data_IF_892321373059
#
_entry.id   IF_892321373059
#
_cell.length_a   1.000
_cell.length_b   1.000
_cell.length_c   1.000
_cell.angle_alpha   90.00
_cell.angle_beta   90.00
_cell.angle_gamma   90.00
#
_symmetry.space_group_name_H-M   'P 1'
#
loop_
_entity.id
_entity.type
_entity.pdbx_description
1 polymer ?
#
# COMPACT_ATOMS: atom_id res chain seq x y z
N UNK A 1 21.96 6.45 15.25
CA UNK A 1 22.45 5.72 14.16
C UNK A 1 22.81 4.07 14.77
N UNK A 2 23.24 4.21 16.01
CA UNK A 2 24.07 2.99 16.61
C UNK A 2 23.06 1.91 16.67
N UNK A 3 22.12 2.77 17.47
CA UNK A 3 21.04 1.90 17.87
C UNK A 3 20.21 1.35 16.47
N UNK A 4 19.95 1.86 14.83
CA UNK A 4 19.07 1.65 14.21
C UNK A 4 20.28 0.36 13.51
N UNK A 5 21.81 0.44 13.60
CA UNK A 5 22.45 -0.35 13.10
C UNK A 5 22.60 -1.68 13.42
N UNK A 6 22.62 -1.41 14.86
CA UNK A 6 22.57 -2.65 16.01
C UNK A 6 21.44 -3.85 15.90
N UNK A 7 20.36 -2.97 15.86
CA UNK A 7 19.20 -3.80 16.01
C UNK A 7 19.09 -4.70 13.98
N UNK A 8 19.40 -3.88 13.09
CA UNK A 8 19.11 -4.43 11.86
C UNK A 8 20.74 -5.40 11.91
N UNK A 9 21.43 -5.28 12.56
CA UNK A 9 22.48 -6.37 12.65
C UNK A 9 21.82 -7.66 12.89
N UNK A 10 21.25 -7.81 14.50
CA UNK A 10 20.79 -8.88 15.40
C UNK A 10 19.29 -9.00 14.81
N UNK A 11 18.81 -8.60 13.68
CA UNK A 11 17.44 -8.91 13.56
C UNK A 11 16.23 -8.54 14.52
N UNK A 12 15.25 -8.30 13.94
CA UNK A 12 14.08 -7.70 14.93
C UNK A 12 13.12 -9.10 15.31
N UNK A 13 12.58 -9.08 16.65
CA UNK A 13 11.93 -10.06 16.63
C UNK A 13 10.23 -9.47 16.53
N UNK A 14 9.55 -10.45 16.83
CA UNK A 14 8.05 -10.12 16.54
C UNK A 14 7.52 -9.13 17.69
N UNK A 15 8.09 -9.50 18.86
CA UNK A 15 8.07 -8.76 20.13
C UNK A 15 7.96 -7.09 20.06
N UNK A 16 9.31 -7.23 19.70
CA UNK A 16 10.27 -5.61 19.06
C UNK A 16 9.66 -4.47 18.13
N UNK A 17 9.45 -5.79 16.93
CA UNK A 17 8.62 -4.78 16.16
C UNK A 17 7.18 -4.25 16.43
N UNK A 18 5.87 -5.26 17.67
CA UNK A 18 5.17 -5.17 17.67
C UNK A 18 5.14 -3.92 18.78
N UNK A 19 5.98 -3.82 19.78
CA UNK A 19 6.36 -2.75 20.77
C UNK A 19 6.94 -1.20 19.95
N UNK A 20 7.41 -1.48 18.62
CA UNK A 20 8.09 -0.68 18.08
C UNK A 20 6.81 0.32 17.62
N UNK A 21 5.90 -1.01 16.82
CA UNK A 21 4.35 0.26 16.06
C UNK A 21 3.78 1.08 17.65
N UNK A 22 3.86 -0.17 18.55
CA UNK A 22 2.65 0.61 19.35
C UNK A 22 3.23 1.99 19.98
N UNK A 23 5.00 2.28 19.98
CA UNK A 23 5.72 3.39 20.68
C UNK A 23 5.14 4.23 19.77
N UNK A 24 5.31 4.15 18.57
CA UNK A 24 5.03 5.36 17.22
C UNK A 24 3.32 5.75 17.53
N UNK A 25 2.76 4.77 17.50
CA UNK A 25 1.55 5.30 17.33
C UNK A 25 1.09 6.17 18.50
N UNK A 26 1.53 6.58 19.17
CA UNK A 26 1.45 7.54 20.96
C UNK A 26 1.72 8.88 19.94
N UNK A 27 2.18 9.25 19.04
CA UNK A 27 3.06 10.44 18.51
C UNK A 27 2.17 10.62 17.24
N UNK A 28 1.38 9.79 17.09
CA UNK A 28 0.87 9.92 15.29
C UNK A 28 -0.71 10.90 15.61
N UNK A 29 -0.57 11.91 14.91
CA UNK A 29 -1.75 12.74 14.74
C UNK A 29 -2.70 11.64 13.63
N UNK A 30 -3.33 11.33 14.24
CA UNK A 30 -5.04 10.52 13.89
C UNK A 30 -5.88 11.87 13.39
N UNK A 31 -6.18 11.48 12.16
CA UNK A 31 -7.48 12.41 11.14
C UNK A 31 -8.35 11.24 10.52
N UNK A 32 -9.64 10.95 11.03
CA UNK A 32 -10.21 9.80 10.98
C UNK A 32 -10.68 9.93 9.19
N UNK A 33 -10.62 8.57 8.34
CA UNK A 33 -11.64 8.43 6.95
C UNK A 33 -12.15 7.86 7.36
N UNK A 34 -13.45 7.50 7.46
CA UNK A 34 -14.87 6.41 7.79
C UNK A 34 -14.67 5.58 6.35
N UNK A 35 -14.97 4.23 6.24
CA UNK A 35 -15.17 3.20 5.59
C UNK A 35 -13.51 3.20 4.90
N UNK A 36 -12.79 3.17 5.30
CA UNK A 36 -11.68 3.45 4.95
C UNK A 36 -10.73 2.27 4.86
N UNK A 37 -9.62 1.92 3.95
CA UNK A 37 -8.77 0.96 3.76
C UNK A 37 -7.56 1.66 3.91
N UNK A 38 -6.60 1.43 4.44
CA UNK A 38 -5.24 2.33 3.88
C UNK A 38 -4.72 1.01 3.40
N UNK A 39 -3.61 1.81 2.03
CA UNK A 39 -2.77 0.87 1.55
C UNK A 39 -1.20 1.30 2.13
N UNK A 40 -0.73 0.13 2.42
CA UNK A 40 0.80 0.37 2.58
C UNK A 40 2.00 0.38 2.31
N UNK A 41 1.84 1.25 0.98
CA UNK A 41 3.23 1.35 0.53
C UNK A 41 4.66 1.20 0.68
N UNK A 42 5.53 0.92 0.21
CA UNK A 42 7.17 1.28 0.46
C UNK A 42 7.73 2.90 0.32
N UNK A 43 8.13 2.90 1.64
CA UNK A 43 8.74 4.24 1.35
C UNK A 43 10.03 4.61 0.74
N UNK A 44 10.96 3.44 0.58
CA UNK A 44 11.98 3.45 -0.36
C UNK A 44 12.25 3.26 -2.20
N UNK A 45 10.97 3.88 -2.71
CA UNK A 45 10.78 4.26 -4.05
C UNK A 45 10.18 3.18 -4.94
N UNK A 46 9.96 3.76 -5.81
CA UNK A 46 9.22 2.61 -7.29
C UNK A 46 10.33 2.80 -8.23
N UNK A 47 10.86 1.16 -9.18
CA UNK A 47 11.47 2.46 -10.36
C UNK A 47 10.68 1.17 -11.98
N UNK A 48 10.46 0.26 -11.48
CA UNK A 48 9.83 -0.28 -12.97
C UNK A 48 8.74 -0.64 -13.08
N UNK A 49 8.10 0.18 -12.04
CA UNK A 49 5.98 0.03 -12.65
C UNK A 49 5.99 1.30 -12.07
N UNK A 50 4.56 2.25 -12.76
CA UNK A 50 4.03 3.44 -12.55
C UNK A 50 3.35 2.55 -10.96
N UNK A 51 2.88 3.92 -10.47
CA UNK A 51 1.91 3.87 -9.50
C UNK A 51 0.53 4.24 -9.90
N UNK A 52 -0.08 3.00 -9.69
CA UNK A 52 -1.68 3.05 -10.19
C UNK A 52 -2.91 3.94 -9.41
N UNK A 53 -2.03 4.21 -8.72
CA UNK A 53 -3.27 4.62 -7.56
C UNK A 53 -3.81 6.23 -8.02
N UNK A 54 -3.12 6.60 -8.77
CA UNK A 54 -3.97 8.39 -9.26
C UNK A 54 -5.58 7.56 -10.14
N UNK A 55 -5.38 6.62 -10.81
CA UNK A 55 -6.60 6.23 -11.13
C UNK A 55 -7.36 5.59 -10.38
N UNK A 56 -7.09 5.22 -9.42
CA UNK A 56 -8.05 4.89 -8.25
C UNK A 56 -9.28 5.72 -8.06
N UNK A 57 -9.36 7.05 -7.76
CA UNK A 57 -10.40 8.11 -7.84
C UNK A 57 -11.23 8.29 -8.83
N UNK A 58 -11.27 8.04 -9.92
CA UNK A 58 -12.01 7.63 -11.13
C UNK A 58 -13.26 6.61 -11.00
N UNK A 59 -12.13 5.64 -11.16
CA UNK A 59 -12.62 4.23 -11.27
C UNK A 59 -14.10 3.72 -9.89
N UNK A 60 -12.89 4.75 -8.62
CA UNK A 60 -14.06 4.19 -7.33
C UNK A 60 -15.40 5.93 -7.66
N UNK A 61 -15.10 6.27 -7.78
CA UNK A 61 -16.13 7.72 -8.19
C UNK A 61 -17.63 6.46 -9.44
N UNK A 62 -16.91 6.42 -10.33
CA UNK A 62 -17.84 5.45 -11.34
C UNK A 62 -18.40 4.17 -10.66
N UNK A 63 -17.63 3.56 -10.24
CA UNK A 63 -18.10 2.70 -9.55
C UNK A 63 -18.94 2.85 -8.21
N UNK A 64 -18.99 3.58 -7.58
CA UNK A 64 -20.31 4.05 -6.43
C UNK A 64 -20.99 5.16 -7.10
N UNK A 65 -21.16 5.39 -8.55
CA UNK A 65 -22.17 6.15 -8.70
C UNK A 65 -23.13 5.23 -9.20
N UNK A 66 -22.81 3.92 -9.95
CA UNK A 66 -22.96 2.35 -10.50
C UNK A 66 -23.71 1.47 -9.26
N UNK A 67 -23.19 1.66 -8.30
CA UNK A 67 -23.61 0.72 -7.26
C UNK A 67 -24.09 1.52 -5.69
N UNK A 68 -25.04 2.62 -5.46
CA UNK A 68 -25.84 3.08 -4.71
C UNK A 68 -25.98 2.43 -3.88
N UNK A 69 -25.88 0.94 -3.34
CA UNK A 69 -26.13 0.20 -2.29
C UNK A 69 -25.22 0.36 -1.87
N UNK A 70 -23.93 -0.05 -2.37
CA UNK A 70 -23.15 -0.34 -1.35
C UNK A 70 -21.87 0.93 -1.17
N UNK A 71 -21.92 0.48 0.34
CA UNK A 71 -21.24 1.90 1.21
C UNK A 71 -19.65 1.86 0.25
N UNK A 72 -19.44 3.49 -0.01
CA UNK A 72 -18.63 3.57 -0.65
C UNK A 72 -17.38 3.30 0.12
N UNK A 73 -16.10 3.00 -0.55
CA UNK A 73 -14.79 2.76 0.12
C UNK A 73 -13.89 4.03 -0.24
N UNK A 74 -13.19 4.59 0.91
CA UNK A 74 -12.01 5.39 0.71
C UNK A 74 -10.61 4.52 0.55
N UNK A 75 -9.78 4.94 -0.01
CA UNK A 75 -8.30 4.55 0.00
C UNK A 75 -7.53 5.41 0.64
N UNK A 76 -6.87 5.15 1.58
CA UNK A 76 -5.74 6.05 2.56
C UNK A 76 -4.74 5.59 1.90
N UNK A 77 -3.47 6.23 1.91
CA UNK A 77 -2.02 6.18 0.99
C UNK A 77 -1.23 7.50 2.07
N UNK A 78 -0.32 6.43 2.96
CA UNK A 78 0.76 7.56 3.27
C UNK A 78 1.75 8.01 2.69
N UNK A 79 2.66 8.81 2.45
CA UNK A 79 4.34 8.64 1.43
C UNK A 79 4.92 9.76 2.37
N UNK A 80 6.12 9.68 2.44
CA UNK A 80 7.17 10.64 2.73
C UNK A 80 8.07 11.38 1.70
N UNK A 81 9.30 11.57 1.97
CA UNK A 81 10.08 11.65 1.25
C UNK A 81 10.96 10.12 0.96
N UNK A 82 11.88 10.27 -0.14
CA UNK A 82 12.52 9.13 -0.16
C UNK A 82 13.44 8.25 0.93
N UNK A 83 13.08 7.16 1.04
CA UNK A 83 13.87 6.67 2.31
C UNK A 83 14.94 5.64 1.33
N UNK A 84 16.15 5.30 1.96
CA UNK A 84 17.69 4.03 1.79
C UNK A 84 16.39 2.81 1.88
N UNK A 85 17.11 1.96 1.11
CA UNK A 85 18.15 1.75 0.19
C UNK A 85 18.03 1.89 -1.62
N UNK A 86 17.13 2.37 -1.99
CA UNK A 86 16.41 1.92 -2.94
C UNK A 86 16.04 3.26 -3.67
N UNK A 87 16.30 3.19 -5.16
CA UNK A 87 16.06 4.69 -5.41
C UNK A 87 14.37 5.13 -6.53
N UNK A 88 14.19 5.87 -6.84
CA UNK A 88 12.56 6.07 -7.69
C UNK A 88 11.61 6.68 -7.22
N UNK A 89 10.31 6.85 -7.70
CA UNK A 89 9.48 7.92 -7.23
C UNK A 89 8.54 6.94 -5.83
N UNK A 90 8.52 7.92 -5.29
CA UNK A 90 7.68 7.65 -4.08
C UNK A 90 6.39 8.34 -4.26
N UNK A 91 5.14 7.80 -3.07
CA UNK A 91 3.89 8.24 -3.67
C UNK A 91 4.06 9.62 -3.21
N UNK A 92 4.34 10.14 -2.57
CA UNK A 92 4.47 11.92 -1.98
C UNK A 92 4.78 12.33 -3.79
N UNK A 93 6.01 12.10 -4.49
CA UNK A 93 6.17 12.54 -5.76
C UNK A 93 4.99 12.93 -6.67
N UNK A 94 4.04 11.45 -6.62
CA UNK A 94 2.97 11.38 -7.73
C UNK A 94 1.57 11.92 -7.07
N UNK A 95 1.63 12.62 -5.70
CA UNK A 95 0.67 12.83 -4.89
C UNK A 95 0.68 14.21 -5.16
N UNK A 96 1.67 14.78 -5.10
CA UNK A 96 2.26 16.35 -5.24
C UNK A 96 1.72 16.54 -6.72
N UNK A 97 1.47 15.81 -7.52
CA UNK A 97 1.41 15.91 -8.84
C UNK A 97 0.20 15.67 -9.61
N UNK A 98 -0.40 15.39 -8.65
CA UNK A 98 -2.03 15.00 -9.09
C UNK A 98 -2.97 15.91 -8.54
N UNK A 99 -4.48 16.03 -8.73
CA UNK A 99 -5.38 16.79 -8.15
C UNK A 99 -6.35 15.56 -6.94
N UNK A 100 -6.60 16.52 -5.70
CA UNK A 100 -7.15 16.22 -4.56
C UNK A 100 -8.13 15.13 -4.88
N UNK A 101 -8.75 13.90 -4.44
CA UNK A 101 -9.76 13.51 -4.78
C UNK A 101 -10.96 13.55 -3.43
N UNK A 102 -12.37 12.76 -4.01
CA UNK A 102 -12.87 12.30 -3.11
C UNK A 102 -12.58 10.81 -2.17
N UNK A 103 -12.46 10.26 -2.82
CA UNK A 103 -12.27 8.64 -2.14
C UNK A 103 -10.97 8.18 -1.93
N UNK A 104 -9.87 8.91 -2.58
CA UNK A 104 -8.23 8.72 -2.16
C UNK A 104 -7.75 9.68 -1.87
N UNK A 105 -7.11 9.61 -0.36
CA UNK A 105 -6.85 10.32 0.51
C UNK A 105 -5.38 10.00 1.10
N UNK A 106 -4.39 11.13 0.79
CA UNK A 106 -3.14 11.43 1.11
C UNK A 106 -2.78 11.74 2.17
N UNK A 107 -2.18 11.07 3.05
CA UNK A 107 -1.08 11.87 4.59
C UNK A 107 0.11 11.65 4.42
N UNK A 108 1.06 12.50 4.07
CA UNK A 108 2.11 13.43 4.48
C UNK A 108 2.66 12.95 5.60
N UNK A 109 3.18 11.80 5.93
CA UNK A 109 4.10 11.57 7.13
C UNK A 109 4.67 12.69 8.19
N UNK A 110 5.39 13.60 7.25
CA UNK A 110 5.92 14.75 7.94
C UNK A 110 4.38 15.47 8.99
N UNK A 111 3.48 15.67 8.31
CA UNK A 111 2.32 15.90 8.73
C UNK A 111 1.36 15.10 10.53
N UNK A 112 1.38 13.75 10.50
CA UNK A 112 1.10 12.97 11.17
C UNK A 112 1.89 12.23 11.78
N UNK A 113 3.27 12.40 11.83
CA UNK A 113 4.31 11.77 12.49
C UNK A 113 5.30 12.39 12.31
N UNK A 114 5.78 13.46 12.21
CA UNK A 114 6.60 14.40 12.32
C UNK A 114 8.07 13.80 12.73
N UNK A 115 8.45 13.10 13.85
CA UNK A 115 9.42 12.73 14.52
C UNK A 115 10.23 11.46 13.65
N UNK A 116 9.40 10.33 13.02
CA UNK A 116 9.62 9.62 11.87
C UNK A 116 10.07 9.96 10.45
N UNK A 117 9.59 11.19 10.22
CA UNK A 117 10.08 11.71 8.94
C UNK A 117 11.27 12.54 9.22
N UNK A 118 11.74 13.18 10.54
CA UNK A 118 12.51 14.05 10.64
C UNK A 118 13.92 12.78 10.68
N UNK A 119 13.77 11.75 10.77
CA UNK A 119 14.88 10.82 10.73
C UNK A 119 15.35 10.83 9.79
N UNK A 120 14.68 10.87 8.28
CA UNK A 120 15.07 10.56 6.89
C UNK A 120 16.91 10.90 6.91
N UNK A 121 16.70 11.94 6.97
CA UNK A 121 18.23 12.70 6.99
C UNK A 121 19.52 11.50 7.67
N UNK A 122 19.24 11.05 8.65
CA UNK A 122 19.79 10.17 9.38
C UNK A 122 20.10 8.62 8.69
N UNK A 123 18.60 8.34 8.28
CA UNK A 123 18.84 6.94 7.46
C UNK A 123 19.52 7.19 5.89
N UNK A 124 19.38 8.30 6.04
CA UNK A 124 20.55 8.56 4.49
C UNK A 124 21.85 8.58 4.19
N UNK A 125 22.42 8.99 5.72
CA UNK A 125 23.64 9.31 6.33
C UNK A 125 24.13 7.93 6.19
N UNK A 126 23.29 6.66 6.75
CA UNK A 126 23.40 5.10 7.36
C UNK A 126 23.18 4.26 6.23
N UNK A 127 22.87 5.10 4.77
CA UNK A 127 23.13 4.21 3.22
C UNK A 127 21.95 2.83 3.26
N UNK A 128 21.03 2.64 4.47
CA UNK A 128 20.55 1.16 4.47
C UNK A 128 19.00 1.02 5.03
N UNK A 129 18.67 0.00 4.77
CA UNK A 129 17.38 -0.04 5.32
C UNK A 129 17.34 -0.35 6.88
N UNK A 130 16.56 0.16 7.17
CA UNK A 130 16.66 -0.07 8.95
C UNK A 130 15.08 -0.45 9.18
N UNK A 131 15.11 -1.15 10.19
CA UNK A 131 13.56 -1.70 10.65
C UNK A 131 12.19 -0.63 10.63
N UNK A 132 12.44 0.71 10.82
CA UNK A 132 11.65 1.30 10.24
C UNK A 132 10.87 1.36 9.40
N UNK A 133 11.61 0.55 7.95
CA UNK A 133 11.22 0.40 6.34
C UNK A 133 9.62 -0.86 6.22
N UNK A 134 10.28 -1.63 7.47
CA UNK A 134 9.12 -2.71 7.59
C UNK A 134 8.15 -1.78 8.74
N UNK A 135 8.19 -1.11 9.39
CA UNK A 135 7.12 -0.73 10.18
C UNK A 135 6.37 0.20 9.82
N UNK A 136 6.76 1.12 9.11
CA UNK A 136 6.47 2.09 8.67
C UNK A 136 5.24 2.11 7.98
N UNK A 137 5.20 0.85 7.02
CA UNK A 137 4.06 0.77 5.49
C UNK A 137 2.44 1.06 6.51
N UNK A 138 1.94 0.10 7.82
CA UNK A 138 1.01 0.91 8.15
C UNK A 138 0.79 1.20 9.47
N UNK A 139 0.76 2.57 9.27
CA UNK A 139 0.59 3.12 11.00
C UNK A 139 -0.76 3.75 11.06
N UNK A 140 -1.75 3.08 10.22
CA UNK A 140 -3.04 3.35 10.35
C UNK A 140 -3.30 5.56 10.85
N UNK A 141 -3.02 6.47 10.29
CA UNK A 141 -2.95 7.28 10.85
C UNK A 141 -4.56 8.05 10.90
N UNK A 142 -5.02 7.54 9.50
CA UNK A 142 -6.63 7.55 9.42
C UNK A 142 -7.74 7.15 10.17
N UNK A 143 -7.26 6.06 11.32
CA UNK A 143 -8.18 4.80 11.79
C UNK A 143 -8.79 4.27 10.98
N UNK A 144 -8.29 3.48 9.69
CA UNK A 144 -8.85 2.85 8.44
C UNK A 144 -9.31 1.58 9.09
N UNK A 145 -10.57 0.78 8.81
CA UNK A 145 -11.31 -0.60 8.98
C UNK A 145 -9.69 -1.83 8.54
N UNK A 146 -9.18 -1.45 7.45
CA UNK A 146 -8.62 -2.34 6.77
C UNK A 146 -7.04 -1.76 6.64
N UNK A 147 -6.71 -2.72 6.21
CA UNK A 147 -5.18 -2.52 5.51
C UNK A 147 -4.55 -3.54 4.85
N UNK A 148 -4.05 -3.15 3.46
CA UNK A 148 -2.97 -4.29 2.39
C UNK A 148 -1.72 -3.29 2.52
N UNK A 149 -1.19 -4.37 2.85
CA UNK A 149 0.99 -4.28 2.31
C UNK A 149 0.88 -5.36 1.51
N UNK A 150 2.35 -5.08 1.09
CA UNK A 150 3.22 -6.00 0.79
C UNK A 150 4.21 -7.10 1.00
N UNK A 151 4.39 -7.91 0.85
CA UNK A 151 5.92 -8.70 1.30
C UNK A 151 6.59 -9.28 0.52
N UNK A 152 7.71 -9.32 -0.42
CA UNK A 152 8.52 -10.08 -1.28
C UNK A 152 9.01 -11.16 -1.00
N UNK A 153 9.64 -11.31 0.57
CA UNK A 153 9.82 -12.53 1.28
C UNK A 153 8.54 -12.96 2.47
N UNK A 154 8.29 -14.63 1.82
CA UNK A 154 7.16 -15.19 2.74
C UNK A 154 7.34 -14.97 4.42
N UNK A 155 8.57 -14.77 4.83
CA UNK A 155 8.48 -14.45 6.35
C UNK A 155 8.50 -13.22 6.66
N UNK A 156 8.20 -12.29 6.17
CA UNK A 156 7.46 -11.17 6.56
C UNK A 156 6.33 -11.09 6.64
N UNK A 157 5.30 -11.93 5.71
CA UNK A 157 3.77 -11.74 5.39
C UNK A 157 3.55 -12.15 7.07
N UNK A 158 3.95 -13.35 7.79
CA UNK A 158 3.76 -13.48 9.25
C UNK A 158 4.18 -12.18 10.34
N UNK A 159 5.11 -11.77 9.81
CA UNK A 159 5.71 -10.31 10.79
C UNK A 159 4.41 -9.35 10.71
N UNK A 160 4.09 -9.09 9.13
CA UNK A 160 2.83 -7.86 9.08
C UNK A 160 1.75 -8.47 9.76
N UNK A 161 0.99 -9.01 9.31
CA UNK A 161 -0.04 -9.96 10.40
C UNK A 161 0.11 -9.77 11.56
N UNK A 162 1.59 -10.11 12.63
CA UNK A 162 1.48 -9.96 13.91
C UNK A 162 1.57 -8.36 14.35
N UNK A 163 2.45 -7.36 13.73
CA UNK A 163 2.50 -6.50 14.10
C UNK A 163 0.98 -5.50 13.87
N UNK A 164 0.63 -5.57 12.38
CA UNK A 164 -0.64 -4.67 12.17
C UNK A 164 -1.90 -5.14 12.95
N UNK A 165 -2.42 -6.48 12.22
CA UNK A 165 -3.47 -7.15 12.66
C UNK A 165 -4.69 -6.26 13.82
N UNK A 166 -4.12 -5.78 15.34
CA UNK A 166 -4.93 -5.54 15.97
C UNK A 166 -5.02 -4.13 15.95
N UNK A 167 -4.50 -3.33 14.93
CA UNK A 167 -4.99 -1.84 14.57
C UNK A 167 -5.54 -1.41 13.59
N UNK A 168 -6.47 -3.02 13.17
CA UNK A 168 -7.76 -2.89 11.87
C UNK A 168 -8.24 -4.12 12.30
N UNK A 169 -10.00 -4.00 11.52
CA UNK A 169 -10.52 -5.27 11.65
C UNK A 169 -10.14 -6.30 10.82
N UNK A 170 -9.38 -6.52 10.01
CA UNK A 170 -8.71 -7.57 9.07
C UNK A 170 -6.93 -6.72 8.71
N UNK A 171 -5.99 -7.41 8.57
CA UNK A 171 -4.57 -7.49 7.35
C UNK A 171 -4.94 -8.46 6.48
N UNK A 172 -4.55 -7.29 5.00
CA UNK A 172 -4.01 -8.13 3.64
C UNK A 172 -2.43 -8.07 3.56
N UNK A 173 -1.71 -9.20 3.05
CA UNK A 173 -0.47 -8.97 2.80
C UNK A 173 -0.66 -9.53 1.13
N UNK A 174 -0.14 -8.87 0.37
CA UNK A 174 0.00 -9.42 -1.46
C UNK A 174 1.50 -9.62 -1.43
N UNK A 175 1.60 -10.49 -2.77
CA UNK A 175 2.79 -10.39 -3.11
C UNK A 175 2.42 -9.33 -4.60
N UNK A 176 2.69 -8.33 -3.98
CA UNK A 176 2.96 -6.91 -4.73
C UNK A 176 3.67 -6.51 -5.75
N UNK A 177 3.94 -5.68 -6.56
CA UNK A 177 5.15 -5.16 -7.17
C UNK A 177 5.65 -4.52 -6.09
N UNK A 178 7.13 -4.41 -6.11
CA UNK A 178 8.12 -3.23 -5.62
C UNK A 178 7.60 -3.36 -4.13
N UNK A 179 7.51 -4.11 -3.58
CA UNK A 179 6.56 -3.78 -2.46
C UNK A 179 5.49 -3.04 -1.61
N UNK A 180 5.28 -2.91 -2.66
CA UNK A 180 3.47 -1.93 -2.65
C UNK A 180 2.64 -2.56 -2.28
N UNK A 181 0.98 -2.61 -2.13
CA UNK A 181 0.03 -3.16 -2.16
C UNK A 181 -1.13 -3.15 -3.75
N UNK A 182 -0.15 -3.01 -4.82
CA UNK A 182 -0.37 -2.52 -6.05
C UNK A 182 0.14 -4.18 -6.89
N UNK A 183 -0.50 -5.15 -7.34
CA UNK A 183 -0.47 -6.00 -8.47
C UNK A 183 -0.44 -5.93 -10.11
N UNK A 184 0.64 -6.34 -10.52
CA UNK A 184 1.20 -5.91 -12.15
C UNK A 184 1.81 -7.84 -12.64
N UNK A 185 1.36 -8.36 -11.77
CA UNK A 185 1.61 -10.14 -12.45
C UNK A 185 0.69 -10.74 -11.68
N UNK A 186 0.82 -12.19 -12.15
CA UNK A 186 -0.07 -13.08 -11.41
C UNK A 186 0.99 -13.05 -9.91
N UNK A 187 0.06 -13.88 -9.12
CA UNK A 187 0.64 -13.82 -7.31
C UNK A 187 -0.02 -14.67 -6.74
N UNK A 188 -0.51 -14.07 -5.49
CA UNK A 188 -1.13 -14.23 -4.59
C UNK A 188 -1.42 -13.64 -3.00
N UNK A 189 -2.68 -13.77 -2.81
CA UNK A 189 -2.17 -12.45 -1.20
C UNK A 189 -2.41 -14.17 0.08
N UNK A 190 -2.21 -13.27 1.07
CA UNK A 190 -2.47 -13.99 2.67
C UNK A 190 -3.24 -13.49 3.43
N UNK A 191 -4.12 -13.99 4.32
CA UNK A 191 -4.71 -13.33 5.25
C UNK A 191 -4.63 -14.33 6.46
N UNK A 192 -5.13 -13.89 7.74
CA UNK A 192 -5.67 -14.66 8.50
C UNK A 192 -6.73 -15.22 8.90
N UNK A 193 -7.33 -16.45 8.93
CA UNK A 193 -8.49 -16.94 9.07
C UNK A 193 -8.35 -17.69 10.28
N UNK A 194 -9.27 -17.84 11.62
CA UNK A 194 -8.96 -18.73 12.48
C UNK A 194 -7.86 -18.85 12.66
N UNK A 195 -6.74 -17.91 12.92
CA UNK A 195 -5.17 -17.75 13.82
C UNK A 195 -4.56 -18.80 12.62
N UNK A 196 -4.86 -18.88 11.58
CA UNK A 196 -4.50 -19.77 11.11
C UNK A 196 -4.35 -18.56 9.10
N UNK A 197 -2.50 -18.43 8.85
CA UNK A 197 -2.31 -17.84 7.57
C UNK A 197 -2.53 -18.74 6.57
N UNK A 198 -3.80 -18.48 5.89
CA UNK A 198 -3.52 -18.84 4.78
C UNK A 198 -3.97 -18.14 2.86
N UNK A 199 -2.97 -18.68 1.97
CA UNK A 199 -2.75 -18.28 1.28
C UNK A 199 -3.31 -18.25 -0.65
N UNK A 200 -3.83 -17.58 -0.77
CA UNK A 200 -4.65 -17.08 -2.07
C UNK A 200 -4.37 -16.93 -3.37
N UNK A 201 -4.04 -17.39 -4.07
CA UNK A 201 -3.36 -17.01 -5.39
C UNK A 201 -4.72 -16.84 -6.66
N UNK A 202 -4.34 -15.95 -7.07
CA UNK A 202 -5.08 -15.27 -8.06
C UNK A 202 -4.08 -15.35 -9.67
N UNK A 203 -4.53 -15.08 -10.53
CA UNK A 203 -4.57 -14.98 -11.87
C UNK A 203 -5.03 -13.81 -12.82
N UNK A 204 -4.09 -13.04 -13.56
CA UNK A 204 -4.77 -11.83 -13.89
C UNK A 204 -5.42 -12.15 -15.84
N UNK A 205 -4.68 -13.40 -15.89
CA UNK A 205 -5.33 -13.95 -17.51
C UNK A 205 -6.89 -14.55 -16.98
N UNK A 206 -7.46 -14.79 -15.70
CA UNK A 206 -8.85 -15.04 -16.04
C UNK A 206 -9.22 -13.70 -15.90
N UNK A 207 -9.30 -12.62 -15.99
CA UNK A 207 -9.80 -11.30 -15.84
C UNK A 207 -9.52 -10.65 -17.19
N UNK A 208 -8.76 -11.29 -18.22
CA UNK A 208 -8.58 -10.58 -19.39
C UNK A 208 -7.13 -9.53 -19.55
N UNK A 209 -6.75 -9.58 -18.50
CA UNK A 209 -5.21 -8.82 -18.07
C UNK A 209 -3.96 -9.69 -18.90
N UNK A 210 -3.10 -8.93 -19.61
CA UNK A 210 -1.93 -9.53 -20.22
C UNK A 210 -0.72 -8.82 -19.96
N UNK A 211 -0.70 -8.26 -19.24
CA UNK A 211 0.11 -6.90 -18.90
C UNK A 211 1.74 -7.35 -18.61
N UNK A 212 2.73 -7.20 -19.04
CA UNK A 212 3.97 -7.71 -19.32
C UNK A 212 5.63 -6.83 -19.24
N UNK A 213 4.62 -5.48 -19.32
CA UNK A 213 5.57 -4.69 -19.27
C UNK A 213 6.62 -3.94 -18.06
N UNK A 214 7.63 -3.85 -17.83
CA UNK A 214 8.62 -3.17 -16.95
C UNK A 214 9.48 -2.27 -17.45
N UNK A 215 9.90 -1.65 -16.76
CA UNK A 215 10.62 -0.40 -16.85
C UNK A 215 11.94 -0.09 -15.89
N UNK A 216 13.06 -0.31 -16.58
CA UNK A 216 14.10 -0.18 -16.13
C UNK A 216 14.20 0.99 -15.45
N UNK A 217 14.20 2.07 -15.12
CA UNK A 217 13.89 3.09 -14.31
C UNK A 217 12.36 4.05 -14.67
N UNK A 218 11.18 4.18 -14.57
CA UNK A 218 10.43 5.09 -14.67
C UNK A 218 11.18 6.74 -14.27
N UNK A 219 10.86 7.53 -14.63
CA UNK A 219 10.47 8.95 -14.36
C UNK A 219 9.66 9.45 -14.17
N UNK A 220 9.47 10.74 -13.08
CA UNK A 220 8.25 11.24 -12.68
C UNK A 220 7.24 11.44 -13.85
N UNK A 221 8.00 12.05 -14.72
CA UNK A 221 7.28 12.82 -16.22
C UNK A 221 6.13 11.29 -16.59
N UNK A 222 7.43 10.38 -17.33
CA UNK A 222 6.76 8.54 -17.72
C UNK A 222 5.13 8.49 -16.88
N UNK A 223 5.92 8.26 -15.63
CA UNK A 223 4.80 8.03 -15.07
C UNK A 223 3.16 8.76 -14.48
N UNK A 224 3.92 9.56 -14.58
CA UNK A 224 2.51 10.91 -14.55
C UNK A 224 1.96 10.69 -15.91
N UNK A 225 2.29 10.69 -17.03
CA UNK A 225 1.48 10.39 -18.60
C UNK A 225 1.06 9.27 -18.77
N UNK A 226 1.62 8.20 -18.48
CA UNK A 226 1.12 6.57 -18.20
C UNK A 226 -0.68 6.71 -17.46
N UNK A 227 -0.41 7.74 -16.32
CA UNK A 227 -1.75 7.58 -15.54
C UNK A 227 -2.69 8.86 -15.84
N UNK A 228 -2.31 10.00 -16.71
CA UNK A 228 -3.21 11.04 -17.27
C UNK A 228 -3.63 10.51 -18.68
N UNK A 229 -2.94 9.74 -19.44
CA UNK A 229 -3.71 8.89 -20.58
C UNK A 229 -3.14 7.33 -20.56
N UNK A 230 -4.10 6.76 -19.49
CA UNK A 230 -3.69 5.17 -19.60
C UNK A 230 -4.25 4.38 -20.43
N UNK A 231 -3.48 3.30 -21.12
CA UNK A 231 -4.16 2.61 -22.18
C UNK A 231 -5.25 1.44 -21.44
N UNK A 232 -5.55 0.70 -22.41
CA UNK A 232 -6.64 -0.58 -21.96
C UNK A 232 -6.22 -1.72 -20.80
N UNK A 233 -5.02 -1.98 -20.72
CA UNK A 233 -3.99 -2.42 -19.80
C UNK A 233 -3.89 -2.13 -18.64
N UNK A 234 -3.43 -0.78 -18.43
CA UNK A 234 -3.13 -0.08 -17.26
C UNK A 234 -4.41 0.42 -16.82
N UNK A 235 -5.20 0.68 -17.33
CA UNK A 235 -7.20 0.52 -16.79
C UNK A 235 -7.21 -0.48 -16.03
N UNK A 236 -7.34 -1.86 -17.04
CA UNK A 236 -7.42 -3.10 -16.50
C UNK A 236 -7.02 -3.40 -15.40
N UNK A 237 -5.78 -3.00 -14.94
CA UNK A 237 -4.80 -3.32 -13.75
C UNK A 237 -5.15 -2.52 -12.68
N UNK A 238 -5.74 -0.88 -12.90
CA UNK A 238 -6.03 -0.42 -11.91
C UNK A 238 -7.48 -0.92 -11.55
N UNK A 239 -8.37 -1.14 -12.38
CA UNK A 239 -9.61 -1.80 -11.56
C UNK A 239 -9.41 -3.41 -11.05
N UNK A 240 -8.41 -4.08 -11.74
CA UNK A 240 -8.26 -5.34 -10.61
C UNK A 240 -7.24 -4.89 -9.50
N UNK A 241 -6.60 -3.95 -9.38
CA UNK A 241 -6.38 -3.77 -7.41
C UNK A 241 -7.53 -3.27 -7.35
N UNK A 242 -8.75 -2.33 -7.41
CA UNK A 242 -9.81 -2.33 -6.53
C UNK A 242 -10.78 -2.90 -6.85
N UNK A 243 -10.80 -3.93 -7.56
CA UNK A 243 -11.46 -5.62 -7.45
C UNK A 243 -11.13 -6.02 -6.13
N UNK A 244 -9.68 -6.38 -5.83
CA UNK A 244 -9.21 -6.67 -4.94
C UNK A 244 -9.62 -5.99 -3.23
N UNK A 245 -9.16 -4.93 -3.71
CA UNK A 245 -9.88 -3.83 -2.46
C UNK A 245 -11.35 -4.27 -2.00
N UNK A 246 -12.10 -3.80 -2.66
CA UNK A 246 -13.45 -3.97 -2.61
C UNK A 246 -13.71 -5.49 -1.86
N UNK A 247 -13.22 -6.31 -2.27
CA UNK A 247 -13.93 -7.82 -1.98
C UNK A 247 -13.14 -7.75 0.06
N UNK A 248 -11.51 -7.30 -0.20
CA UNK A 248 -10.89 -7.56 1.01
C UNK A 248 -11.53 -6.16 2.27
N UNK A 249 -12.09 -5.15 1.56
CA UNK A 249 -12.93 -4.44 2.37
C UNK A 249 -14.59 -4.40 3.05
N UNK A 250 -14.52 -5.88 2.49
CA UNK A 250 -16.28 -6.43 2.52
C UNK A 250 -17.01 -5.53 1.84
N UNK A 251 -16.91 -4.93 0.80
CA UNK A 251 -17.90 -4.14 -0.02
C UNK A 251 -18.55 -5.28 -0.92
N UNK A 252 -17.72 -6.01 -1.59
CA UNK A 252 -18.90 -7.08 -2.26
C UNK A 252 -17.85 -8.77 -2.01
N UNK A 253 -18.72 -9.60 -2.39
CA UNK A 253 -18.21 -10.94 -1.83
C UNK A 253 -17.61 -11.39 -2.28
N UNK A 254 -17.29 -11.30 -3.87
CA UNK A 254 -16.18 -12.18 -4.70
C UNK A 254 -15.53 -11.25 -5.49
N UNK A 255 -14.10 -11.60 -6.17
CA UNK A 255 -13.31 -11.11 -6.81
C UNK A 255 -14.00 -10.98 -8.16
N UNK A 256 -14.76 -11.99 -9.10
CA UNK A 256 -15.68 -11.83 -9.62
C UNK A 256 -16.72 -11.19 -9.75
N UNK A 257 -17.08 -10.77 -8.89
CA UNK A 257 -18.63 -9.62 -8.70
C UNK A 257 -18.07 -8.58 -8.62
N UNK A 258 -16.80 -8.09 -8.19
CA UNK A 258 -15.94 -6.75 -7.95
C UNK A 258 -15.71 -6.37 -9.71
N UNK A 259 -15.18 -7.55 -9.94
CA UNK A 259 -14.54 -7.38 -11.47
C UNK A 259 -15.88 -6.95 -12.54
N UNK A 260 -16.79 -7.66 -12.22
CA UNK A 260 -17.72 -7.52 -13.45
C UNK A 260 -18.71 -6.14 -12.67
N UNK A 261 -18.93 -5.52 -12.09
CA UNK A 261 -19.12 -4.37 -11.43
C UNK A 261 -17.97 -3.17 -11.41
N UNK A 262 -17.02 -3.09 -11.99
CA UNK A 262 -15.86 -2.45 -12.64
C UNK A 262 -16.21 -2.03 -14.39
N UNK A 263 -16.78 -3.29 -14.88
CA UNK A 263 -16.63 -3.16 -16.32
C UNK A 263 -17.91 -3.57 -16.64
#
# INVERSE_FOLDING_TARGET
>A
GAFLIAWRTKLETDSELIAAVKALKKYIKFTKIENSLELGYSFDGRENNPFLFPLYENILKEFHEKNKDITPLNLVISGDFLQPAKNGLTTKDIFNSIDKGQYVHYFDRIEYLKELSDLTKLREELGLRTVFNTIEKLLNPASSDFGVTAAFHKPYVKKYLVMFKKYYKDVLVLKGAEGSPEVFSNGKYWKEVDGQIIEIPFSLSDFGITYDKTYESISLEEALEIVKNPNDEILKLAKFNIALYLVFAQRVDSLEDAWKRLN
#
